data_IF_607174763364
#
_entry.id   IF_607174763364
#
_cell.length_a   1.000
_cell.length_b   1.000
_cell.length_c   1.000
_cell.angle_alpha   90.00
_cell.angle_beta   90.00
_cell.angle_gamma   90.00
#
_symmetry.space_group_name_H-M   'P 1'
#
loop_
_entity.id
_entity.type
_entity.pdbx_description
1 polymer ?
#
# COMPACT_ATOMS: atom_id res chain seq x y z
N UNK A 1 -4.47 -5.84 -3.04
CA UNK A 1 -4.97 -6.05 -1.77
C UNK A 1 -6.19 -6.72 -1.27
N UNK A 2 -7.16 -6.33 -2.39
CA UNK A 2 -8.79 -7.17 -1.90
C UNK A 2 -8.84 -7.99 -1.03
N UNK A 3 -8.05 -8.95 -0.89
CA UNK A 3 -8.08 -10.73 -0.71
C UNK A 3 -7.93 -10.30 0.69
N UNK A 4 -6.88 -9.18 1.38
CA UNK A 4 -6.72 -8.96 2.89
C UNK A 4 -7.79 -8.49 3.39
N UNK A 5 -8.73 -8.43 3.69
CA UNK A 5 -9.80 -6.88 3.95
C UNK A 5 -9.96 -8.00 4.98
N UNK A 6 -10.45 -9.30 5.43
CA UNK A 6 -10.80 -9.74 6.65
C UNK A 6 -9.50 -10.26 7.52
N UNK A 7 -8.33 -9.44 7.21
CA UNK A 7 -7.50 -9.78 7.83
C UNK A 7 -7.25 -8.85 9.46
N UNK A 8 -6.65 -9.25 10.53
CA UNK A 8 -6.44 -7.89 11.50
C UNK A 8 -5.49 -7.38 11.12
N UNK A 9 -5.21 -6.61 10.33
CA UNK A 9 -3.89 -5.78 9.71
C UNK A 9 -3.66 -4.54 10.80
N UNK A 10 -2.73 -4.77 11.88
CA UNK A 10 -2.09 -3.66 12.82
C UNK A 10 -1.22 -2.91 12.18
N UNK A 11 -1.00 -2.81 11.09
CA UNK A 11 0.44 -1.84 10.51
C UNK A 11 0.86 -2.31 9.32
N UNK A 12 1.53 -1.70 8.10
CA UNK A 12 1.91 -1.90 7.30
C UNK A 12 3.32 -0.78 6.71
N UNK A 13 3.70 -1.62 6.00
CA UNK A 13 5.10 -0.48 5.17
C UNK A 13 5.18 -0.60 3.77
N UNK A 14 5.61 -0.02 3.25
CA UNK A 14 6.21 -0.33 1.83
C UNK A 14 7.92 0.26 1.77
N UNK A 15 8.94 -0.43 1.56
CA UNK A 15 10.02 -0.45 1.44
C UNK A 15 10.63 -0.88 0.26
N UNK A 16 11.99 -0.32 -0.02
CA UNK A 16 13.13 -0.82 -0.70
C UNK A 16 12.33 -0.10 -1.92
N UNK A 17 11.86 0.90 -2.47
CA UNK A 17 11.16 2.11 -3.20
C UNK A 17 13.08 3.17 -3.31
N UNK A 18 13.88 2.76 -4.64
CA UNK A 18 15.05 3.42 -4.56
C UNK A 18 14.81 4.30 -5.66
N UNK A 19 14.62 5.75 -5.32
CA UNK A 19 14.17 6.57 -6.63
C UNK A 19 15.42 6.56 -7.36
N UNK A 20 16.89 6.39 -7.36
CA UNK A 20 18.06 6.72 -8.28
C UNK A 20 18.14 5.43 -9.44
N UNK A 21 17.29 4.51 -9.06
CA UNK A 21 17.11 3.40 -9.98
C UNK A 21 16.02 3.24 -10.72
N UNK A 22 14.89 4.17 -10.54
CA UNK A 22 13.55 3.93 -10.72
C UNK A 22 13.50 5.16 -12.18
N UNK A 23 13.02 4.55 -13.01
CA UNK A 23 13.14 5.07 -14.30
C UNK A 23 11.72 5.24 -14.45
N UNK A 24 11.65 6.48 -14.92
CA UNK A 24 9.94 7.46 -14.98
C UNK A 24 9.17 7.31 -13.66
N UNK A 25 9.57 7.10 -12.90
CA UNK A 25 9.28 7.22 -11.28
C UNK A 25 8.22 5.83 -11.13
N UNK A 26 7.92 4.61 -11.75
CA UNK A 26 7.35 3.46 -11.76
C UNK A 26 7.19 3.25 -10.80
N UNK A 27 8.32 2.75 -10.10
CA UNK A 27 8.12 2.01 -8.78
C UNK A 27 7.75 2.66 -7.61
N UNK A 28 8.05 4.61 -7.64
CA UNK A 28 7.36 4.87 -6.36
C UNK A 28 6.09 5.35 -6.80
N UNK A 29 5.33 5.34 -8.13
CA UNK A 29 4.44 5.22 -8.25
C UNK A 29 3.78 4.19 -8.11
N UNK A 30 3.96 2.83 -8.42
CA UNK A 30 3.52 1.62 -7.96
C UNK A 30 3.14 1.62 -6.30
N UNK A 31 4.68 1.61 -5.49
CA UNK A 31 4.58 1.94 -3.88
C UNK A 31 3.57 2.96 -3.59
N UNK A 32 3.11 4.02 -4.04
CA UNK A 32 2.04 4.69 -3.41
C UNK A 32 0.73 4.35 -3.64
N UNK A 33 0.40 3.65 -4.76
CA UNK A 33 -0.68 2.83 -5.36
C UNK A 33 -1.00 1.67 -4.15
N UNK A 34 0.49 0.71 -4.01
CA UNK A 34 0.37 -0.07 -2.57
C UNK A 34 0.02 0.67 -1.02
N UNK A 35 0.37 1.34 -1.21
CA UNK A 35 -0.07 1.97 0.23
C UNK A 35 -1.59 2.86 0.49
N UNK A 36 -1.80 2.94 -0.96
CA UNK A 36 -3.45 3.84 -0.78
C UNK A 36 -4.38 2.40 -0.73
N UNK A 37 -3.74 1.40 -1.45
CA UNK A 37 -5.07 0.66 -1.35
C UNK A 37 -5.18 -0.22 -0.19
N UNK A 38 -3.90 -0.13 1.03
CA UNK A 38 -3.80 -0.50 1.99
C UNK A 38 -4.57 0.25 3.12
N UNK A 39 -4.64 1.77 2.92
CA UNK A 39 -5.51 2.57 3.67
C UNK A 39 -7.05 2.25 3.17
N UNK A 40 -7.33 1.44 1.86
CA UNK A 40 -8.51 1.75 1.80
C UNK A 40 -9.25 0.24 2.92
N UNK A 41 -8.34 -0.65 2.87
CA UNK A 41 -8.53 -1.73 3.72
C UNK A 41 -8.69 -1.09 5.31
N UNK A 42 -8.11 -0.37 5.54
CA UNK A 42 -7.76 0.35 7.02
C UNK A 42 -9.31 1.29 6.94
N UNK A 43 -9.44 1.69 6.26
CA UNK A 43 -10.72 2.77 6.37
C UNK A 43 -12.22 1.93 6.60
N UNK A 44 -11.85 0.89 5.74
CA UNK A 44 -13.25 -0.12 5.30
C UNK A 44 -13.57 -0.92 6.30
N UNK A 45 -12.33 -1.76 7.31
CA UNK A 45 -12.59 -1.87 8.43
C UNK A 45 -13.44 -1.01 10.05
N UNK A 46 -12.47 -0.12 9.75
CA UNK A 46 -13.11 1.59 10.68
C UNK A 46 -14.41 1.72 10.81
N UNK A 47 -15.31 1.57 9.67
CA UNK A 47 -16.62 2.06 9.13
C UNK A 47 -17.41 0.88 9.56
N UNK A 48 -16.85 -0.45 9.91
CA UNK A 48 -17.30 -2.09 10.15
C UNK A 48 -17.55 -1.58 12.20
#
# INVERSE_FOLDING_TARGET
MRGLKDLNIVGMDVVEVAPAYDQSEITALAAATLALEMLYIQAAKKGE
#
